data_IF_494247845874
#
_entry.id   IF_494247845874
#
_cell.length_a   1.000
_cell.length_b   1.000
_cell.length_c   1.000
_cell.angle_alpha   90.00
_cell.angle_beta   90.00
_cell.angle_gamma   90.00
#
_symmetry.space_group_name_H-M   'P 1'
#
loop_
_entity.id
_entity.type
_entity.pdbx_description
1 polymer ?
#
# COMPACT_ATOMS: atom_id res chain seq x y z
N UNK A 1 -55.90 -16.09 -0.11
CA UNK A 1 -54.89 -15.30 -0.18
C UNK A 1 -55.53 -13.91 0.01
N UNK A 2 -55.14 -13.49 1.52
CA UNK A 2 -55.90 -12.33 1.86
C UNK A 2 -54.93 -11.12 0.72
N UNK A 3 -55.25 -9.53 0.98
CA UNK A 3 -53.95 -8.88 0.61
C UNK A 3 -52.92 -8.45 0.76
N UNK A 4 -53.02 -8.85 2.06
CA UNK A 4 -51.73 -8.96 3.52
C UNK A 4 -50.75 -10.23 3.02
N UNK A 5 -51.45 -11.12 2.80
CA UNK A 5 -50.74 -12.55 1.98
C UNK A 5 -49.77 -12.45 0.82
N UNK A 6 -50.71 -11.53 -0.15
CA UNK A 6 -50.35 -11.66 -1.52
C UNK A 6 -49.09 -10.61 -1.11
N UNK A 7 -49.08 -8.96 -0.51
CA UNK A 7 -48.14 -8.09 0.03
C UNK A 7 -46.73 -8.87 0.39
N UNK A 8 -46.60 -9.97 1.67
CA UNK A 8 -45.96 -10.09 1.91
C UNK A 8 -45.48 -11.46 1.36
N UNK A 9 -45.83 -12.37 0.54
CA UNK A 9 -45.43 -13.10 -1.03
C UNK A 9 -44.15 -11.87 -1.63
N UNK A 10 -44.86 -10.81 -2.20
CA UNK A 10 -44.11 -10.09 -3.34
C UNK A 10 -43.14 -9.36 -2.31
N UNK A 11 -42.98 -9.22 -1.07
CA UNK A 11 -41.42 -8.67 -0.33
C UNK A 11 -40.76 -9.94 -0.33
N UNK A 12 -40.78 -10.94 0.19
CA UNK A 12 -39.87 -12.27 0.21
C UNK A 12 -39.34 -12.35 -1.41
N UNK A 13 -40.26 -12.27 -2.44
CA UNK A 13 -39.44 -12.59 -3.59
C UNK A 13 -38.73 -11.42 -4.07
N UNK A 14 -38.91 -9.95 -3.79
CA UNK A 14 -37.97 -8.76 -4.27
C UNK A 14 -37.05 -8.99 -3.48
N UNK A 15 -37.24 -9.43 -2.09
CA UNK A 15 -35.63 -9.80 -1.22
C UNK A 15 -34.94 -10.55 -1.98
N UNK A 16 -35.43 -11.89 -2.34
CA UNK A 16 -34.84 -12.97 -2.95
C UNK A 16 -34.28 -12.46 -4.26
N UNK A 17 -34.87 -11.54 -4.79
CA UNK A 17 -33.97 -11.00 -6.31
C UNK A 17 -32.63 -9.82 -5.95
N UNK A 18 -33.12 -9.31 -5.28
CA UNK A 18 -31.93 -8.28 -4.28
C UNK A 18 -30.60 -8.88 -4.18
N UNK A 19 -30.82 -9.99 -3.56
CA UNK A 19 -30.20 -11.13 -2.99
C UNK A 19 -28.82 -11.13 -4.08
N UNK A 20 -29.96 -12.03 -5.48
CA UNK A 20 -29.61 -13.03 -6.11
C UNK A 20 -28.39 -11.46 -7.07
N UNK A 21 -28.77 -10.37 -7.11
CA UNK A 21 -28.14 -9.50 -7.88
C UNK A 21 -26.98 -8.88 -6.59
N UNK A 22 -26.97 -8.73 -5.90
CA UNK A 22 -25.80 -8.55 -5.01
C UNK A 22 -24.94 -10.02 -5.06
N UNK A 23 -25.14 -10.69 -5.22
CA UNK A 23 -24.28 -12.66 -5.27
C UNK A 23 -23.84 -12.26 -6.69
N UNK A 24 -24.30 -11.61 -7.72
CA UNK A 24 -24.04 -11.87 -9.22
C UNK A 24 -22.82 -10.22 -9.30
N UNK A 25 -23.43 -9.20 -8.68
CA UNK A 25 -22.47 -8.32 -8.60
C UNK A 25 -21.00 -8.88 -7.81
N UNK A 26 -20.80 -9.80 -6.77
CA UNK A 26 -19.48 -10.41 -6.42
C UNK A 26 -19.15 -11.51 -7.34
N UNK A 27 -19.72 -12.07 -8.34
CA UNK A 27 -19.31 -13.04 -9.20
C UNK A 27 -18.55 -12.57 -10.09
N UNK A 28 -19.34 -11.12 -10.57
CA UNK A 28 -18.30 -10.88 -11.54
C UNK A 28 -16.97 -9.74 -11.30
N UNK A 29 -16.23 -10.04 -10.12
CA UNK A 29 -15.01 -9.68 -9.53
C UNK A 29 -14.40 -10.38 -10.13
N UNK A 30 -14.44 -11.89 -10.81
CA UNK A 30 -13.25 -12.57 -11.19
C UNK A 30 -12.60 -11.71 -12.75
N UNK A 31 -11.19 -10.94 -11.98
CA UNK A 31 -10.78 -10.17 -12.97
C UNK A 31 -10.29 -11.30 -13.54
N UNK A 32 -9.81 -11.21 -14.86
CA UNK A 32 -8.72 -12.28 -15.32
C UNK A 32 -7.39 -11.34 -15.02
N UNK A 33 -6.76 -12.71 -14.44
CA UNK A 33 -5.17 -12.71 -14.00
C UNK A 33 -4.39 -12.62 -15.69
N UNK A 34 -4.23 -11.65 -16.02
CA UNK A 34 -3.00 -11.36 -17.16
C UNK A 34 -1.42 -11.83 -16.32
N UNK A 35 -1.49 -12.88 -16.84
CA UNK A 35 -0.36 -13.39 -16.73
C UNK A 35 0.29 -12.90 -17.29
N UNK A 36 1.43 -11.98 -16.95
CA UNK A 36 2.19 -10.90 -17.80
C UNK A 36 3.55 -11.65 -16.89
N UNK A 37 4.01 -12.38 -17.74
CA UNK A 37 5.73 -13.07 -17.71
C UNK A 37 6.23 -12.05 -17.91
N UNK A 38 6.77 -11.16 -17.24
CA UNK A 38 7.56 -10.22 -17.11
C UNK A 38 9.52 -10.47 -17.26
N UNK A 39 9.97 -10.54 -18.42
CA UNK A 39 11.45 -10.61 -18.68
C UNK A 39 12.00 -9.65 -17.51
N UNK A 40 12.63 -10.02 -16.79
CA UNK A 40 13.50 -9.57 -15.34
C UNK A 40 14.38 -8.63 -16.17
N UNK A 41 14.43 -7.83 -16.65
CA UNK A 41 15.43 -7.17 -17.30
C UNK A 41 16.01 -6.71 -15.99
N UNK A 42 17.30 -6.81 -15.98
CA UNK A 42 18.71 -6.35 -15.33
C UNK A 42 18.40 -4.60 -16.06
N UNK A 43 18.01 -3.88 -14.40
CA UNK A 43 17.80 -2.70 -14.44
C UNK A 43 19.07 -1.94 -13.72
N UNK A 44 19.98 -1.78 -13.55
CA UNK A 44 20.66 -0.77 -13.39
C UNK A 44 20.50 0.18 -12.25
N UNK A 45 20.34 -0.28 -10.63
CA UNK A 45 19.71 0.41 -10.26
C UNK A 45 19.89 2.00 -9.88
N UNK A 46 20.70 2.41 -10.36
CA UNK A 46 21.01 3.64 -10.03
C UNK A 46 20.60 4.89 -10.87
N UNK A 47 19.44 4.35 -11.70
CA UNK A 47 19.06 5.27 -12.52
C UNK A 47 17.39 5.77 -12.76
N UNK A 48 16.60 5.45 -11.53
CA UNK A 48 15.02 5.60 -10.96
C UNK A 48 14.71 7.10 -11.17
N UNK A 49 14.29 7.10 -11.90
CA UNK A 49 13.30 8.37 -11.75
C UNK A 49 12.49 8.89 -10.80
N UNK A 50 12.49 10.37 -10.22
CA UNK A 50 11.73 10.49 -9.01
C UNK A 50 10.44 10.02 -9.19
N UNK A 51 9.56 9.63 -8.51
CA UNK A 51 7.94 8.92 -8.61
C UNK A 51 7.37 10.02 -8.57
N UNK A 52 6.69 10.21 -9.72
CA UNK A 52 5.19 11.30 -10.03
C UNK A 52 3.80 10.55 -8.44
N UNK A 53 3.64 11.60 -8.44
CA UNK A 53 2.48 11.93 -7.03
C UNK A 53 1.25 11.79 -7.34
N UNK A 54 0.19 11.44 -6.83
CA UNK A 54 -1.25 11.91 -7.02
C UNK A 54 -1.35 13.53 -6.65
N UNK A 55 -2.14 14.50 -7.65
CA UNK A 55 -2.02 16.20 -7.58
C UNK A 55 -2.17 16.44 -6.04
N UNK A 56 -3.66 15.46 -5.59
CA UNK A 56 -3.64 15.87 -4.20
C UNK A 56 -2.51 15.32 -2.99
N UNK A 57 -1.56 14.33 -3.53
CA UNK A 57 -0.55 14.13 -2.29
C UNK A 57 0.57 15.32 -2.69
N UNK A 58 0.57 15.57 -3.81
CA UNK A 58 1.42 16.69 -4.40
C UNK A 58 1.17 17.87 -3.84
N UNK A 59 0.14 18.33 -3.56
CA UNK A 59 -0.16 19.35 -2.87
C UNK A 59 -0.10 19.64 -1.23
N UNK A 60 0.09 18.78 -0.61
CA UNK A 60 0.14 18.68 0.76
C UNK A 60 1.19 19.13 1.24
N UNK A 61 1.44 19.74 2.19
CA UNK A 61 2.40 20.29 3.26
C UNK A 61 3.32 19.22 3.59
N UNK A 62 4.45 19.44 3.94
CA UNK A 62 5.39 18.35 4.15
C UNK A 62 5.22 17.74 5.91
N UNK A 63 4.88 18.87 7.08
CA UNK A 63 3.93 18.61 7.62
C UNK A 63 2.78 17.46 7.67
N UNK A 64 1.57 18.36 6.83
CA UNK A 64 0.60 16.46 6.62
C UNK A 64 1.30 15.62 6.21
N UNK A 65 2.01 15.79 5.47
CA UNK A 65 2.52 14.01 5.06
C UNK A 65 3.52 13.32 6.29
N UNK A 66 3.94 13.92 6.74
CA UNK A 66 4.85 13.37 7.88
C UNK A 66 3.67 13.22 8.99
N UNK A 67 2.79 13.69 9.31
CA UNK A 67 1.58 13.01 10.25
C UNK A 67 0.93 12.02 10.10
N UNK A 68 0.49 12.06 8.45
CA UNK A 68 -0.23 11.02 7.57
C UNK A 68 0.75 9.36 7.47
N UNK A 69 2.04 9.85 7.39
CA UNK A 69 3.30 8.90 7.12
C UNK A 69 3.01 8.42 8.89
N UNK A 70 3.07 9.21 10.21
CA UNK A 70 2.80 8.64 11.23
C UNK A 70 1.54 8.02 11.69
N UNK A 71 0.63 8.30 11.28
CA UNK A 71 -0.57 7.44 11.61
C UNK A 71 -0.13 5.92 10.31
N UNK A 72 -0.14 5.75 9.55
CA UNK A 72 0.41 4.49 8.23
C UNK A 72 1.46 3.82 9.98
N UNK A 73 2.11 4.07 10.10
CA UNK A 73 2.77 3.82 11.29
C UNK A 73 2.57 3.06 12.52
N UNK A 74 1.71 4.11 12.79
CA UNK A 74 0.83 3.74 14.19
C UNK A 74 0.41 2.35 14.01
N UNK A 75 -0.82 2.09 12.74
CA UNK A 75 -1.49 1.33 11.78
C UNK A 75 -1.05 0.06 11.72
N UNK A 76 0.50 0.01 11.41
CA UNK A 76 1.35 -0.98 11.16
C UNK A 76 2.03 -1.51 12.05
N UNK A 77 2.24 -1.09 13.04
CA UNK A 77 2.07 -1.06 14.60
C UNK A 77 1.13 -1.93 15.76
N UNK A 78 -0.04 -1.62 15.22
CA UNK A 78 -1.53 -2.56 15.45
C UNK A 78 -1.40 -3.64 14.84
N UNK A 79 -0.74 -3.48 13.49
CA UNK A 79 -1.41 -4.92 13.47
C UNK A 79 -0.17 -5.83 13.68
N UNK A 80 0.63 -5.87 14.25
CA UNK A 80 1.75 -6.42 14.80
C UNK A 80 2.29 -7.43 13.89
N UNK A 81 2.45 -7.47 12.44
CA UNK A 81 2.88 -8.14 11.45
C UNK A 81 4.17 -8.73 12.07
N UNK A 82 5.29 -8.64 13.21
CA UNK A 82 6.53 -8.76 13.59
C UNK A 82 6.56 -10.69 13.29
N UNK A 83 5.27 -10.80 13.90
CA UNK A 83 5.28 -12.68 14.24
C UNK A 83 4.33 -13.28 12.85
N UNK A 84 3.86 -12.81 12.45
CA UNK A 84 2.68 -13.53 11.62
C UNK A 84 3.59 -13.58 9.93
N UNK A 85 3.76 -14.62 9.33
CA UNK A 85 4.95 -14.73 8.43
C UNK A 85 3.63 -14.56 7.14
N UNK A 86 2.69 -14.93 7.27
CA UNK A 86 1.56 -15.23 6.00
C UNK A 86 0.66 -13.83 6.26
N UNK A 87 0.81 -13.21 6.89
CA UNK A 87 0.06 -11.67 6.91
C UNK A 87 1.13 -10.56 6.68
N UNK A 88 2.07 -10.96 6.92
CA UNK A 88 3.23 -9.90 6.28
C UNK A 88 3.73 -10.38 4.80
N UNK A 89 3.51 -11.15 4.27
CA UNK A 89 3.48 -11.32 2.75
C UNK A 89 2.48 -10.99 1.77
N UNK A 90 0.86 -10.78 2.78
CA UNK A 90 -0.33 -10.82 1.96
C UNK A 90 -0.75 -9.09 1.78
N UNK A 91 -0.78 -9.26 0.40
CA UNK A 91 -1.31 -7.73 -0.04
C UNK A 91 -2.70 -7.40 0.85
N UNK A 92 -2.15 -6.22 1.70
CA UNK A 92 -3.33 -5.81 2.79
C UNK A 92 -3.30 -4.20 2.38
N UNK A 93 -2.23 -3.49 2.24
CA UNK A 93 -2.10 -2.29 2.41
C UNK A 93 -2.75 -1.39 0.84
N UNK A 94 -3.17 -0.17 1.00
CA UNK A 94 -3.96 0.75 0.74
C UNK A 94 -2.47 1.65 -0.53
N UNK A 95 -2.19 1.89 -1.73
CA UNK A 95 -1.67 2.39 -2.64
C UNK A 95 -1.86 3.87 -1.90
N UNK A 96 -3.03 4.45 -1.68
CA UNK A 96 -3.23 5.39 -1.01
C UNK A 96 -2.14 6.03 0.02
N UNK A 97 -2.26 5.09 0.94
CA UNK A 97 -1.51 5.10 2.27
C UNK A 97 -0.02 4.53 2.12
N UNK A 98 0.34 3.86 0.77
CA UNK A 98 1.78 3.54 0.33
C UNK A 98 2.21 5.01 -0.46
N UNK A 99 1.39 5.57 -0.61
CA UNK A 99 1.64 7.04 -1.78
C UNK A 99 2.40 7.92 -0.62
N UNK A 100 1.53 7.77 0.72
CA UNK A 100 3.04 9.06 1.89
C UNK A 100 3.97 8.65 1.90
N UNK A 101 3.66 7.41 2.14
CA UNK A 101 5.77 6.94 2.32
C UNK A 101 6.60 7.45 0.82
N UNK A 102 6.04 6.72 -0.12
CA UNK A 102 6.46 7.53 -1.60
C UNK A 102 6.76 8.99 -1.72
N UNK A 103 5.84 9.88 -0.77
CA UNK A 103 5.68 10.97 -0.81
C UNK A 103 7.20 11.98 -0.12
N UNK A 104 7.12 11.02 1.04
CA UNK A 104 8.62 11.27 1.97
C UNK A 104 9.69 11.05 1.30
N UNK A 105 9.52 9.89 0.78
CA UNK A 105 10.97 9.10 -0.01
C UNK A 105 11.51 10.28 -1.13
N UNK A 106 10.53 10.91 -1.90
CA UNK A 106 10.14 12.09 -2.84
C UNK A 106 11.10 12.75 -2.69
N UNK A 107 10.55 13.49 -1.13
CA UNK A 107 10.45 14.58 -0.82
C UNK A 107 11.88 14.83 0.32
N UNK A 108 12.79 13.67 0.71
CA UNK A 108 13.88 13.41 1.20
C UNK A 108 13.30 13.76 2.73
N UNK A 109 12.03 13.22 3.21
CA UNK A 109 11.46 13.52 4.47
C UNK A 109 11.99 12.34 5.69
N UNK A 110 12.50 12.44 7.01
CA UNK A 110 12.13 11.29 7.49
C UNK A 110 11.00 10.64 8.33
N UNK A 111 10.85 9.94 8.47
CA UNK A 111 9.95 8.99 9.23
C UNK A 111 10.63 8.89 10.82
N UNK A 112 10.52 9.65 11.93
CA UNK A 112 11.05 8.91 13.38
C UNK A 112 10.07 7.81 13.75
N UNK A 113 10.89 6.44 13.55
CA UNK A 113 10.39 5.65 14.85
C UNK A 113 11.38 4.81 15.82
N UNK A 114 11.04 5.40 16.76
CA UNK A 114 12.05 4.83 18.00
C UNK A 114 11.94 3.75 18.34
N UNK A 115 11.19 2.87 18.12
CA UNK A 115 11.30 1.43 18.26
C UNK A 115 11.28 0.03 17.59
N UNK A 116 12.48 0.29 16.55
CA UNK A 116 12.17 -0.38 15.08
C UNK A 116 12.49 -1.98 15.59
N UNK A 117 13.59 -2.14 16.11
CA UNK A 117 13.06 -3.34 16.47
C UNK A 117 12.18 -4.37 17.18
N UNK A 118 10.97 -3.57 17.43
CA UNK A 118 9.39 -3.98 18.43
C UNK A 118 8.87 -4.24 17.42
N UNK A 119 8.41 -3.51 16.52
CA UNK A 119 7.53 -3.18 15.31
C UNK A 119 7.99 -3.79 14.38
N UNK A 120 9.36 -4.10 13.32
CA UNK A 120 9.42 -4.59 12.09
C UNK A 120 10.04 -6.19 12.18
N UNK A 121 9.34 -6.56 11.40
CA UNK A 121 9.83 -8.10 11.12
C UNK A 121 11.37 -8.62 11.27
N UNK A 122 12.02 -9.28 11.22
CA UNK A 122 13.32 -9.79 11.68
C UNK A 122 13.91 -9.21 9.79
N UNK A 123 13.02 -9.39 9.25
CA UNK A 123 14.11 -9.52 7.71
C UNK A 123 14.23 -8.25 7.40
N UNK A 124 13.58 -7.58 7.71
CA UNK A 124 13.90 -5.76 7.19
C UNK A 124 15.23 -5.30 7.75
N UNK A 125 15.02 -5.72 9.63
CA UNK A 125 16.29 -5.63 10.51
C UNK A 125 17.49 -5.84 10.58
N UNK A 126 17.58 -7.12 9.57
CA UNK A 126 18.74 -7.77 8.71
C UNK A 126 19.46 -6.89 7.55
N UNK A 127 18.49 -6.29 7.25
CA UNK A 127 18.90 -5.93 5.48
C UNK A 127 20.27 -4.86 5.73
N UNK A 128 21.10 -5.17 5.22
CA UNK A 128 22.48 -4.26 4.56
C UNK A 128 21.57 -2.71 4.08
N UNK A 129 22.68 -1.96 4.58
CA UNK A 129 22.26 -0.38 3.63
C UNK A 129 21.67 -0.64 2.62
N UNK A 130 22.59 -1.28 1.81
CA UNK A 130 22.58 -1.73 -0.10
C UNK A 130 21.91 -2.62 -0.39
N UNK A 131 20.99 -3.45 0.13
CA UNK A 131 20.09 -4.51 0.59
C UNK A 131 18.79 -3.50 0.17
N UNK A 132 18.83 -2.85 1.48
CA UNK A 132 17.55 -1.79 2.10
C UNK A 132 17.82 -1.01 0.88
N UNK A 133 18.48 -0.42 0.34
CA UNK A 133 18.17 0.44 -1.06
C UNK A 133 17.86 0.15 -2.22
N UNK A 134 18.46 -1.29 -2.35
CA UNK A 134 18.08 -1.82 -3.60
C UNK A 134 16.39 -2.55 -3.57
N UNK A 135 16.05 -2.81 -2.35
CA UNK A 135 14.42 -3.26 -1.99
C UNK A 135 13.45 -1.88 -2.60
N UNK A 136 13.84 -0.60 -1.99
CA UNK A 136 13.24 0.88 -1.54
C UNK A 136 13.42 1.01 -3.14
N UNK A 137 14.23 0.75 -4.41
CA UNK A 137 14.32 1.26 -4.84
C UNK A 137 13.18 -0.02 -6.17
N UNK A 138 13.03 -1.29 -5.95
CA UNK A 138 12.10 -2.26 -6.45
C UNK A 138 10.59 -1.83 -5.86
N UNK A 139 10.10 -1.18 -4.26
CA UNK A 139 9.07 -0.84 -4.51
C UNK A 139 8.86 0.70 -4.99
N UNK A 140 9.86 1.77 -5.43
CA UNK A 140 9.22 2.73 -6.05
C UNK A 140 8.82 2.57 -7.02
N UNK A 141 9.65 1.90 -7.64
CA UNK A 141 9.42 0.97 -9.17
C UNK A 141 8.12 0.76 -9.50
N UNK A 142 7.61 -0.11 -8.64
CA UNK A 142 6.58 -0.78 -8.68
C UNK A 142 5.29 0.04 -8.43
N UNK A 143 5.30 1.43 -7.91
CA UNK A 143 4.86 1.95 -7.29
C UNK A 143 4.49 2.92 -8.99
N UNK A 144 5.62 3.41 -9.57
CA UNK A 144 5.28 4.06 -10.70
C UNK A 144 4.72 3.19 -11.98
N UNK A 145 5.24 1.82 -12.01
CA UNK A 145 4.38 1.15 -12.54
C UNK A 145 3.08 0.82 -12.31
N UNK A 146 2.80 0.79 -10.96
CA UNK A 146 1.27 -0.35 -10.68
C UNK A 146 0.55 1.21 -10.26
N UNK A 147 0.61 2.08 -9.75
CA UNK A 147 -0.06 2.87 -9.30
C UNK A 147 -0.27 4.24 -10.25
N UNK A 148 -2.03 4.45 -10.95
CA UNK A 148 -2.43 5.67 -11.51
C UNK A 148 -2.60 6.82 -10.89
N UNK A 149 -1.47 7.77 -10.70
CA UNK A 149 -1.56 8.68 -9.97
C UNK A 149 -2.77 9.96 -10.11
N UNK A 150 -3.14 10.07 -11.83
CA UNK A 150 -4.76 10.39 -12.44
C UNK A 150 -6.26 9.95 -11.32
N UNK A 151 -5.78 9.01 -10.52
CA UNK A 151 -7.09 8.51 -9.47
C UNK A 151 -7.18 9.27 -8.36
N UNK A 152 -8.66 9.09 -7.87
CA UNK A 152 -9.11 9.95 -6.82
C UNK A 152 -8.58 8.95 -5.45
N UNK A 153 -8.17 9.33 -4.08
CA UNK A 153 -7.90 9.14 -3.47
C UNK A 153 -9.25 7.33 -2.68
N UNK A 154 -10.32 7.85 -3.36
CA UNK A 154 -11.57 6.72 -2.96
C UNK A 154 -10.98 5.30 -3.94
N UNK A 155 -10.45 5.81 -4.87
CA UNK A 155 -9.98 4.48 -6.04
C UNK A 155 -8.53 4.02 -5.42
N UNK A 156 -7.61 4.80 -4.70
CA UNK A 156 -6.51 4.00 -4.59
C UNK A 156 -6.64 3.38 -3.39
N UNK A 157 -7.70 4.08 -2.58
CA UNK A 157 -7.87 3.22 -1.07
C UNK A 157 -8.52 2.04 -1.18
N UNK A 158 -8.81 1.64 -2.85
CA UNK A 158 -9.60 0.05 -2.88
C UNK A 158 -8.37 -0.94 -3.27
N UNK A 159 -6.94 -0.49 -3.74
CA UNK A 159 -5.73 -0.79 -4.56
C UNK A 159 -5.04 -1.15 -3.65
N UNK A 160 -5.35 -2.71 -3.32
CA UNK A 160 -4.32 -3.68 -2.37
C UNK A 160 -3.20 -4.43 -3.09
N UNK A 161 -2.40 -3.84 -3.15
CA UNK A 161 -1.17 -4.60 -3.92
C UNK A 161 -0.60 -4.44 -2.81
N UNK A 162 0.01 -4.45 -1.61
CA UNK A 162 0.86 -3.53 -1.01
C UNK A 162 0.93 -4.78 0.17
N UNK A 163 2.11 -5.40 0.66
CA UNK A 163 2.59 -5.94 1.97
C UNK A 163 2.82 -5.68 2.80
N UNK A 164 2.84 -6.03 3.97
CA UNK A 164 3.48 -5.50 4.75
C UNK A 164 4.68 -5.46 4.97
N UNK A 165 5.65 -6.24 4.19
CA UNK A 165 7.14 -6.06 3.82
C UNK A 165 7.22 -4.90 3.32
N UNK A 166 6.90 -4.68 2.02
CA UNK A 166 7.29 -3.40 1.29
C UNK A 166 7.17 -2.17 1.95
N UNK A 167 5.76 -2.32 2.98
CA UNK A 167 5.68 -0.78 4.06
C UNK A 167 6.48 -1.12 4.72
N UNK A 168 6.96 -1.86 5.58
CA UNK A 168 8.03 -1.68 6.75
C UNK A 168 9.66 -1.68 5.82
N UNK A 169 9.55 -2.06 5.06
CA UNK A 169 10.77 -1.74 3.95
C UNK A 169 11.51 -0.18 3.55
N UNK A 170 10.04 0.70 3.25
CA UNK A 170 9.72 1.79 2.91
C UNK A 170 9.82 2.74 4.49
N UNK A 171 9.31 2.33 5.70
CA UNK A 171 9.40 3.14 6.86
C UNK A 171 10.51 2.83 7.08
N UNK A 172 11.55 1.91 7.14
CA UNK A 172 12.66 1.76 7.96
C UNK A 172 13.81 2.31 7.14
N UNK A 173 13.73 2.40 5.69
CA UNK A 173 14.73 2.82 5.02
C UNK A 173 14.23 4.60 5.04
N UNK A 174 13.32 5.15 5.27
CA UNK A 174 12.79 6.40 5.83
C UNK A 174 13.45 6.71 7.25
N UNK A 175 13.23 5.82 8.13
CA UNK A 175 13.78 6.19 9.11
C UNK A 175 15.39 6.22 9.60
N UNK A 176 15.97 5.75 8.48
CA UNK A 176 17.75 5.82 8.30
C UNK A 176 17.66 6.53 7.56
N UNK A 177 17.34 7.69 6.68
CA UNK A 177 17.62 8.67 5.60
C UNK A 177 18.63 9.75 6.08
N UNK A 178 18.64 9.68 7.99
CA UNK A 178 19.77 10.80 8.28
C UNK A 178 21.35 10.48 8.24
N UNK A 179 21.36 8.94 8.17
CA UNK A 179 22.79 8.27 8.13
C UNK A 179 23.27 8.05 6.63
N UNK A 180 22.30 8.05 5.32
CA UNK A 180 22.74 7.94 3.70
C UNK A 180 23.27 9.55 3.44
N UNK A 181 22.95 10.96 3.93
CA UNK A 181 23.20 11.75 2.95
C UNK A 181 24.82 12.37 3.59
N UNK A 182 25.49 11.54 5.17
CA UNK A 182 25.95 12.05 5.81
C UNK A 182 27.43 11.15 5.09
N UNK A 183 27.26 10.39 3.94
CA UNK A 183 28.49 9.48 3.19
C UNK A 183 28.52 10.38 1.37
N UNK A 184 28.09 11.98 1.94
CA UNK A 184 28.63 12.35 0.61
C UNK A 184 29.67 13.27 0.89
N UNK A 185 30.10 13.52 1.86
CA UNK A 185 31.17 14.44 2.64
C UNK A 185 32.48 14.20 2.39
#
# INVERSE_FOLDING_TARGET
MSLNTLLLTALILLFILLLLLLYLYKINRKKKVVATTSKQKNINPLDLKLPLLPHTLNSLSNNSIREVAKEVYDVYKILDYKNDEEEYKRDSWHSWQVGFLVAMYKRELELFIPDCKEVFHKEVLTQSPESLRIATKKIIKKYQDKVNIEKTKEVLSKQLIWNAEEVATLMYFLSKYENSSKDKS
#
